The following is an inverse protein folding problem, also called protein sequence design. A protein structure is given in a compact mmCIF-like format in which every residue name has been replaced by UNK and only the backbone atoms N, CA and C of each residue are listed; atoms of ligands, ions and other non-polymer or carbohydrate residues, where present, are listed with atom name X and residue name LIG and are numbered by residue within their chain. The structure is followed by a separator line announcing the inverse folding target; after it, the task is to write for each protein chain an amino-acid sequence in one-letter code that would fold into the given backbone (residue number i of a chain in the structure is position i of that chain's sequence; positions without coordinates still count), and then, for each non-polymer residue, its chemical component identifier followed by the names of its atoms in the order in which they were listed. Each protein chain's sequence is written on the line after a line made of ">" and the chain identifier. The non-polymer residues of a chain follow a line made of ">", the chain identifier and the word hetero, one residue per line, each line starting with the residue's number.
data_IF_486328190790
#
_entry.id   IF_486328190790
#
_cell.length_a   1.000
_cell.length_b   1.000
_cell.length_c   1.000
_cell.angle_alpha   90.00
_cell.angle_beta   90.00
_cell.angle_gamma   90.00
#
_symmetry.space_group_name_H-M   'P 1'
#
loop_
_entity.id
_entity.type
_entity.pdbx_description
1 polymer ?
#
# COMPACT_ATOMS: atom_id res chain seq x y z
N UNK A 1 21.21 4.35 -4.11
CA UNK A 1 21.26 3.29 -2.96
C UNK A 1 19.69 2.82 -3.39
N UNK A 2 20.00 1.54 -2.58
CA UNK A 2 18.40 0.93 -2.67
C UNK A 2 18.04 0.89 -1.13
N UNK A 3 16.74 1.41 -1.46
CA UNK A 3 15.53 1.52 -0.76
C UNK A 3 14.73 -0.25 -0.04
N UNK A 4 14.72 -0.59 0.94
CA UNK A 4 14.10 -1.96 1.28
C UNK A 4 12.64 -1.70 2.17
N UNK A 5 11.57 -1.70 1.56
CA UNK A 5 10.13 -1.81 2.51
C UNK A 5 10.07 -3.46 3.10
N UNK A 6 10.18 -3.69 4.24
CA UNK A 6 9.84 -5.21 4.90
C UNK A 6 8.33 -5.76 4.65
N UNK A 7 7.71 -6.48 4.12
CA UNK A 7 6.30 -6.93 4.44
C UNK A 7 6.01 -7.07 5.96
N UNK A 8 5.10 -7.37 5.57
CA UNK A 8 3.95 -7.70 7.38
C UNK A 8 3.11 -8.55 7.19
N UNK A 9 2.93 -8.90 7.95
CA UNK A 9 2.66 -8.90 9.57
C UNK A 9 4.08 -9.84 9.70
N UNK A 10 4.85 -9.70 10.34
CA UNK A 10 6.08 -10.80 10.28
C UNK A 10 5.83 -11.09 12.05
N UNK A 11 5.78 -12.38 12.22
CA UNK A 11 6.01 -13.15 13.07
C UNK A 11 6.63 -13.91 13.77
N UNK A 12 7.77 -13.87 14.92
CA UNK A 12 6.58 -13.64 15.91
C UNK A 12 7.16 -12.24 16.50
N UNK A 13 6.11 -11.37 17.29
CA UNK A 13 5.99 -9.93 17.11
C UNK A 13 7.51 -9.75 17.65
N UNK A 14 8.31 -10.29 18.66
CA UNK A 14 9.61 -10.20 19.05
C UNK A 14 10.45 -9.68 17.77
N UNK A 15 9.98 -10.20 16.87
CA UNK A 15 11.13 -10.06 15.67
C UNK A 15 11.00 -9.37 14.87
N UNK A 16 9.47 -8.86 14.97
CA UNK A 16 9.37 -7.28 14.17
C UNK A 16 9.66 -5.80 15.45
N UNK A 17 9.87 -6.20 16.19
CA UNK A 17 9.73 -5.37 17.32
C UNK A 17 11.78 -4.92 17.62
N UNK A 18 12.58 -5.89 16.91
CA UNK A 18 13.80 -5.82 16.61
C UNK A 18 14.01 -5.34 15.71
N UNK A 19 13.39 -4.52 14.52
CA UNK A 19 13.59 -3.99 13.23
C UNK A 19 13.08 -2.38 13.45
N UNK A 20 13.46 -1.52 14.71
CA UNK A 20 13.46 -0.78 14.79
C UNK A 20 14.19 0.25 13.38
N UNK A 21 13.62 1.53 13.31
CA UNK A 21 14.19 2.19 12.17
C UNK A 21 14.05 1.97 10.73
N UNK A 22 13.90 0.73 10.58
CA UNK A 22 13.67 -0.40 9.37
C UNK A 22 12.31 0.51 8.22
N UNK A 23 12.02 0.15 6.79
CA UNK A 23 10.79 0.93 6.18
C UNK A 23 10.17 -0.69 5.80
N UNK A 24 8.77 0.02 6.25
CA UNK A 24 7.51 -1.55 6.53
C UNK A 24 6.72 -1.56 5.23
N UNK A 25 6.42 -2.45 4.46
CA UNK A 25 5.44 -2.77 3.76
C UNK A 25 3.95 -3.13 4.39
N UNK A 26 2.85 -2.41 4.50
CA UNK A 26 1.52 -2.75 5.61
C UNK A 26 0.48 -2.96 4.60
N UNK A 27 -0.20 -3.94 4.32
CA UNK A 27 -1.16 -4.09 3.24
C UNK A 27 -2.51 -3.77 3.98
N UNK A 28 -3.26 -2.69 3.47
CA UNK A 28 -5.43 -3.31 3.77
C UNK A 28 -5.28 -4.66 4.20
N UNK A 29 -5.12 -5.34 3.24
CA UNK A 29 -5.63 -6.86 3.50
C UNK A 29 -5.07 -7.75 5.12
N UNK A 30 -4.03 -7.29 4.97
CA UNK A 30 -3.63 -7.65 6.49
C UNK A 30 -2.66 -6.47 7.12
N UNK A 31 -3.69 -5.60 7.92
CA UNK A 31 -2.81 -4.32 8.41
C UNK A 31 -2.85 -4.62 9.32
N UNK A 32 -2.27 -5.95 10.46
CA UNK A 32 -2.12 -6.37 11.38
C UNK A 32 -1.29 -5.04 12.09
N UNK A 33 0.19 -5.48 11.48
CA UNK A 33 1.10 -4.27 12.18
C UNK A 33 1.48 -3.37 12.05
N UNK A 34 0.15 -3.00 11.44
CA UNK A 34 0.21 -0.93 11.33
C UNK A 34 0.71 -0.34 12.61
N UNK A 35 0.07 -0.02 13.58
CA UNK A 35 0.59 0.47 14.61
C UNK A 35 1.95 0.70 15.36
N UNK A 36 2.27 -0.79 15.35
CA UNK A 36 3.73 -0.95 15.67
C UNK A 36 4.53 -0.61 14.54
N UNK A 37 4.38 -0.64 13.79
CA UNK A 37 5.28 -0.25 12.28
C UNK A 37 5.38 1.23 12.16
N UNK A 38 4.11 1.55 12.71
CA UNK A 38 4.51 3.37 13.08
C UNK A 38 5.06 3.97 13.80
N UNK A 39 4.81 3.23 14.80
CA UNK A 39 6.04 3.17 16.04
C UNK A 39 7.78 2.97 16.01
N UNK A 40 7.87 1.93 15.35
CA UNK A 40 9.06 1.72 15.04
C UNK A 40 9.92 2.34 13.98
N UNK A 41 9.12 2.08 12.57
CA UNK A 41 9.74 2.02 11.63
C UNK A 41 9.67 3.65 11.10
N UNK A 42 10.55 3.81 10.07
CA UNK A 42 10.98 5.18 9.27
C UNK A 42 9.98 5.35 8.36
N UNK A 43 9.87 4.72 7.63
CA UNK A 43 8.88 5.07 6.56
C UNK A 43 7.72 3.46 5.94
N UNK A 44 6.72 4.20 6.02
CA UNK A 44 6.05 2.72 5.95
C UNK A 44 5.07 3.04 4.66
N UNK A 45 5.24 2.41 3.25
CA UNK A 45 4.74 1.96 2.37
C UNK A 45 3.21 1.03 2.61
N UNK A 46 2.15 2.21 2.54
CA UNK A 46 0.51 1.52 2.50
C UNK A 46 0.10 1.01 1.45
N UNK A 47 0.17 -0.48 1.05
CA UNK A 47 -0.25 -1.79 0.01
C UNK A 47 -1.85 -1.31 -0.09
N UNK A 48 -2.38 -1.45 -0.94
CA UNK A 48 -3.81 -1.76 -1.09
C UNK A 48 -4.64 -2.84 -1.04
N UNK A 49 -3.79 -3.79 -0.95
CA UNK A 49 -4.16 -5.14 -0.67
C UNK A 49 -5.14 -5.53 -2.02
N UNK A 50 -4.86 -5.29 -3.48
CA UNK A 50 -5.32 -5.48 -4.72
C UNK A 50 -5.21 -6.88 -5.19
N UNK A 51 -4.02 -7.62 -5.16
CA UNK A 51 -3.37 -9.11 -4.78
C UNK A 51 -4.01 -9.72 -4.20
N UNK A 52 -4.48 -9.62 -2.98
CA UNK A 52 -5.18 -10.41 -2.32
C UNK A 52 -6.49 -10.36 -2.21
N UNK A 53 -7.22 -8.98 -2.57
CA UNK A 53 -8.97 -9.08 -2.98
C UNK A 53 -8.67 -9.78 -4.33
N UNK A 54 -8.18 -9.91 -5.66
CA UNK A 54 -7.53 -10.50 -7.09
C UNK A 54 -7.66 -12.33 -6.35
N UNK A 55 -6.57 -12.60 -5.59
CA UNK A 55 -6.84 -14.13 -5.57
C UNK A 55 -7.99 -14.36 -4.84
N UNK A 56 -8.73 -13.44 -3.97
CA UNK A 56 -9.98 -14.24 -3.19
C UNK A 56 -11.23 -13.95 -4.31
N UNK A 57 -10.98 -13.29 -5.08
CA UNK A 57 -11.82 -13.22 -5.62
C UNK A 57 -13.20 -12.14 -5.23
N UNK A 58 -12.22 -11.69 -4.56
CA UNK A 58 -13.78 -10.04 -3.67
C UNK A 58 -12.65 -8.86 -3.93
N UNK A 59 -13.88 -7.76 -4.55
CA UNK A 59 -13.22 -6.08 -4.92
C UNK A 59 -12.48 -5.75 -3.12
N UNK A 60 -12.28 -4.97 -3.70
CA UNK A 60 -11.45 -3.86 -3.03
C UNK A 60 -12.60 -2.72 -2.07
N UNK A 61 -13.18 -2.53 -1.61
CA UNK A 61 -13.95 -1.44 -0.56
C UNK A 61 -12.81 -0.34 -0.74
N UNK A 62 -12.80 0.33 -1.82
CA UNK A 62 -11.96 2.04 -2.11
C UNK A 62 -12.12 2.80 -0.61
N UNK A 63 -13.61 2.85 -0.55
CA UNK A 63 -14.08 4.12 0.66
C UNK A 63 -13.49 3.45 2.03
N UNK A 64 -13.36 1.95 2.32
CA UNK A 64 -12.78 1.76 3.47
C UNK A 64 -11.33 2.14 3.08
N UNK A 65 -10.47 1.65 2.05
CA UNK A 65 -9.19 2.20 1.73
C UNK A 65 -8.65 3.50 2.19
N UNK A 66 -9.67 4.39 1.96
CA UNK A 66 -9.45 5.44 2.25
C UNK A 66 -10.03 6.24 3.09
N UNK A 67 -10.78 5.43 3.73
CA UNK A 67 -11.03 6.10 5.41
C UNK A 67 -9.70 5.49 6.10
N UNK A 68 -8.99 4.46 5.74
CA UNK A 68 -8.25 3.91 6.58
C UNK A 68 -6.92 4.65 6.38
N UNK A 69 -6.21 4.99 4.91
CA UNK A 69 -5.04 5.71 4.86
C UNK A 69 -5.49 7.20 5.45
N UNK A 70 -6.35 7.60 5.69
CA UNK A 70 -7.15 9.56 5.78
C UNK A 70 -6.08 9.55 7.21
N UNK A 71 -6.02 8.70 8.22
CA UNK A 71 -5.47 8.46 9.65
C UNK A 71 -3.97 8.24 9.42
N UNK A 72 -4.00 7.61 8.42
CA UNK A 72 -2.26 7.05 8.34
C UNK A 72 -1.53 7.70 7.54
N UNK A 73 -1.64 8.11 6.39
CA UNK A 73 -1.31 8.82 5.52
C UNK A 73 -0.62 10.05 5.59
N UNK A 74 0.78 10.23 5.09
CA UNK A 74 1.74 11.34 5.30
C UNK A 74 2.99 11.34 5.54
N UNK A 75 3.62 12.26 5.46
CA UNK A 75 5.34 12.15 4.97
C UNK A 75 6.09 11.83 6.07
N UNK A 76 7.01 10.94 6.33
CA UNK A 76 7.45 10.16 5.42
C UNK A 76 6.80 8.79 4.61
N UNK A 77 5.61 8.50 5.05
CA UNK A 77 4.83 7.39 4.91
C UNK A 77 4.28 7.76 3.57
N UNK A 78 3.98 6.92 2.50
CA UNK A 78 3.17 6.72 0.91
C UNK A 78 2.21 5.39 0.83
N UNK A 79 1.38 5.94 0.21
CA UNK A 79 0.54 4.45 -0.33
C UNK A 79 0.33 4.50 -2.02
N UNK A 80 0.37 3.26 -2.27
CA UNK A 80 0.26 2.67 -3.63
C UNK A 80 -1.06 2.90 -3.69
N UNK A 81 -1.44 3.55 -4.79
CA UNK A 81 -2.76 3.45 -5.80
C UNK A 81 -3.26 2.32 -6.21
N UNK A 82 -5.05 2.33 -5.83
CA UNK A 82 -5.11 1.40 -6.42
C UNK A 82 -5.03 0.85 -7.48
N UNK A 83 -5.12 -0.51 -8.11
CA UNK A 83 -4.97 -0.94 -9.26
C UNK A 83 -6.11 -2.14 -9.47
N UNK A 84 -6.67 -2.52 -10.63
CA UNK A 84 -7.46 -3.44 -10.85
C UNK A 84 -6.40 -4.49 -11.85
N UNK A 85 -6.14 -5.76 -11.07
CA UNK A 85 -5.24 -6.55 -11.44
C UNK A 85 -6.32 -7.34 -12.83
N UNK A 86 -5.57 -7.38 -14.13
CA UNK A 86 -6.39 -8.62 -14.72
C UNK A 86 -7.18 -7.27 -15.28
N UNK A 87 -7.45 -5.98 -15.37
CA UNK A 87 -8.15 -4.91 -15.66
C UNK A 87 -7.84 -4.36 -16.75
N UNK A 88 -8.82 -3.43 -17.80
CA UNK A 88 -8.08 -2.84 -19.03
C UNK A 88 -7.40 -1.63 -18.38
N UNK A 89 -7.07 -0.81 -19.60
CA UNK A 89 -6.11 0.05 -19.72
C UNK A 89 -7.16 1.81 -18.61
N UNK A 90 -8.42 1.73 -19.07
CA UNK A 90 -9.26 2.20 -18.77
C UNK A 90 -9.72 2.12 -17.37
N UNK A 91 -9.82 0.93 -16.58
CA UNK A 91 -9.69 0.57 -15.46
C UNK A 91 -8.34 0.79 -14.38
N UNK A 92 -7.79 0.95 -14.53
CA UNK A 92 -6.47 1.34 -13.74
C UNK A 92 -6.64 3.02 -14.29
N UNK A 93 -6.81 4.05 -15.41
CA UNK A 93 -7.01 5.18 -15.62
C UNK A 93 -7.80 5.48 -14.38
N UNK A 94 -9.37 5.23 -14.42
CA UNK A 94 -10.12 5.55 -13.26
C UNK A 94 -9.65 5.32 -12.12
N UNK A 95 -9.05 4.32 -11.84
CA UNK A 95 -8.74 4.73 -10.60
C UNK A 95 -7.51 5.52 -9.85
N UNK A 96 -6.85 5.85 -11.03
CA UNK A 96 -5.66 6.67 -11.17
C UNK A 96 -6.72 8.60 -10.97
N UNK A 97 -7.55 8.53 -11.47
CA UNK A 97 -8.22 9.64 -11.38
C UNK A 97 -9.13 10.08 -10.28
N UNK A 98 -9.44 8.77 -9.47
CA UNK A 98 -10.62 8.92 -8.15
C UNK A 98 -9.60 8.75 -7.12
N UNK A 99 -8.18 9.00 -7.09
CA UNK A 99 -7.48 8.59 -5.97
C UNK A 99 -7.30 10.13 -5.71
N UNK A 100 -7.73 10.66 -4.10
CA UNK A 100 -8.16 12.37 -3.69
C UNK A 100 -6.79 12.40 -3.09
N UNK A 101 -5.51 12.39 -2.85
CA UNK A 101 -4.60 12.09 -1.91
C UNK A 101 -2.56 12.93 -3.15
N UNK A 102 -2.24 13.77 -2.15
CA UNK A 102 -1.30 13.99 -3.42
C UNK A 102 -0.16 13.29 -3.80
N UNK A 103 0.24 13.44 -5.13
CA UNK A 103 1.22 12.73 -6.43
C UNK A 103 2.69 12.53 -4.82
N UNK A 104 2.89 13.33 -4.05
CA UNK A 104 4.58 13.15 -3.65
C UNK A 104 3.87 12.09 -2.34
N UNK A 105 3.04 11.39 -1.82
CA UNK A 105 2.19 10.86 -0.94
C UNK A 105 2.52 9.48 -1.34
N UNK A 106 2.25 9.30 -3.06
CA UNK A 106 1.58 8.08 -3.90
C UNK A 106 1.95 7.47 -4.88
N UNK A 107 2.15 6.32 -5.41
CA UNK A 107 2.80 5.28 -6.42
C UNK A 107 1.54 4.76 -6.86
N UNK A 108 1.83 4.69 -8.48
CA UNK A 108 1.22 4.03 -9.43
C UNK A 108 1.39 2.93 -9.38
N UNK A 109 0.79 1.69 -9.81
CA UNK A 109 1.39 0.03 -10.37
C UNK A 109 1.71 0.53 -10.97
N UNK A 110 2.67 -0.06 -12.00
CA UNK A 110 2.86 -0.04 -13.48
C UNK A 110 2.67 -1.45 -13.65
N UNK A 111 1.91 -1.68 -15.15
CA UNK A 111 1.52 -2.93 -15.85
C UNK A 111 2.57 -2.87 -17.12
N UNK A 112 2.85 -4.15 -17.55
CA UNK A 112 3.72 -4.52 -18.36
C UNK A 112 3.34 -4.08 -20.22
N UNK A 113 1.84 -3.94 -19.52
CA UNK A 113 0.82 -3.47 -21.16
C UNK A 113 0.51 -2.32 -21.18
N UNK A 114 0.65 -1.39 -20.15
CA UNK A 114 0.33 0.22 -19.84
C UNK A 114 1.43 0.72 -21.07
N UNK A 115 0.79 1.61 -21.83
CA UNK A 115 1.17 2.43 -22.58
C UNK A 115 2.00 3.38 -21.13
N UNK A 116 3.64 3.78 -22.15
CA UNK A 116 4.37 5.15 -21.19
C UNK A 116 3.70 6.19 -22.22
N UNK A 117 3.22 6.91 -21.29
CA UNK A 117 2.68 8.28 -21.29
C UNK A 117 1.74 9.06 -20.08
#
# INVERSE_FOLDING_TARGET
>A
MTVVYHGTPLSPISELMKMGGKNFCVSFARPDDAARCLQIGQSIMWDNGAFSAYTLGKPIDKYKLYDWLEERLGHPHWAVIPDVIGGSVEDNRKELLDWPYPSELSAPVWHLNTPID
#
